data_IF_846266562980
#
_entry.id   IF_846266562980
#
_cell.length_a   1.000
_cell.length_b   1.000
_cell.length_c   1.000
_cell.angle_alpha   90.00
_cell.angle_beta   90.00
_cell.angle_gamma   90.00
#
_symmetry.space_group_name_H-M   'P 1'
#
loop_
_entity.id
_entity.type
_entity.pdbx_description
1 polymer ?
#
# COMPACT_ATOMS: atom_id res chain seq x y z
N UNK A 1 -4.12 12.08 -13.71
CA UNK A 1 -5.13 11.16 -13.32
C UNK A 1 -4.12 9.61 -12.81
N UNK A 2 -4.02 8.96 -11.41
CA UNK A 2 -3.32 8.31 -11.30
C UNK A 2 -4.41 7.08 -11.35
N UNK A 3 -3.94 5.88 -11.96
CA UNK A 3 -4.63 4.41 -11.42
C UNK A 3 -4.49 3.32 -10.18
N UNK A 4 -5.48 3.50 -9.77
CA UNK A 4 -5.75 2.50 -8.43
C UNK A 4 -6.19 0.93 -9.09
N UNK A 5 -5.97 -0.04 -8.66
CA UNK A 5 -6.56 -1.50 -8.99
C UNK A 5 -6.12 -2.51 -7.16
N UNK A 6 -7.44 -3.11 -8.01
CA UNK A 6 -7.76 -4.00 -6.55
C UNK A 6 -6.26 -5.15 -6.63
N UNK A 7 -6.16 -5.67 -5.65
CA UNK A 7 -4.89 -7.28 -5.03
C UNK A 7 -5.33 -8.17 -6.03
N UNK A 8 -6.29 -8.13 -6.69
CA UNK A 8 -6.59 -9.45 -7.77
C UNK A 8 -6.18 -8.67 -9.22
N UNK A 9 -6.40 -7.75 -9.82
CA UNK A 9 -5.87 -6.77 -10.91
C UNK A 9 -3.73 -6.76 -10.45
N UNK A 10 -3.74 -6.49 -9.82
CA UNK A 10 -2.24 -6.26 -8.83
C UNK A 10 -1.70 -7.48 -9.52
N UNK A 11 -2.05 -8.39 -8.57
CA UNK A 11 -1.51 -10.18 -8.49
C UNK A 11 -1.74 -10.92 -10.27
N UNK A 12 -2.70 -10.47 -10.88
CA UNK A 12 -3.13 -10.91 -12.18
C UNK A 12 -1.61 -9.98 -13.47
N UNK A 13 -1.42 -8.60 -13.20
CA UNK A 13 -0.83 -7.95 -13.67
C UNK A 13 1.27 -8.08 -13.46
N UNK A 14 1.21 -8.17 -12.12
CA UNK A 14 2.50 -8.97 -11.86
C UNK A 14 2.74 -10.62 -12.62
N UNK A 15 1.98 -11.17 -12.47
CA UNK A 15 2.20 -12.51 -13.57
C UNK A 15 2.02 -12.34 -14.64
N UNK A 16 1.34 -11.94 -15.23
CA UNK A 16 1.54 -11.51 -16.76
C UNK A 16 2.57 -10.71 -17.10
N UNK A 17 3.17 -9.34 -16.39
CA UNK A 17 4.73 -9.76 -17.04
C UNK A 17 5.66 -9.82 -16.36
N UNK A 18 5.20 -10.95 -15.28
CA UNK A 18 6.94 -11.83 -15.49
C UNK A 18 6.68 -13.28 -16.15
N UNK A 19 5.70 -12.94 -17.02
CA UNK A 19 5.61 -14.63 -17.92
C UNK A 19 5.57 -14.15 -19.25
N UNK A 20 5.93 -12.74 -19.57
CA UNK A 20 6.07 -12.20 -20.55
C UNK A 20 7.19 -11.27 -20.86
N UNK A 21 7.38 -10.68 -20.11
CA UNK A 21 8.53 -9.32 -19.96
C UNK A 21 9.68 -9.25 -19.48
N UNK A 22 10.05 -10.07 -17.97
CA UNK A 22 10.70 -9.85 -17.03
C UNK A 22 10.85 -10.99 -15.92
N UNK A 23 11.85 -11.71 -15.30
CA UNK A 23 12.13 -12.59 -14.36
C UNK A 23 11.19 -11.71 -13.23
N UNK A 24 11.07 -12.54 -11.79
CA UNK A 24 10.79 -12.19 -10.59
C UNK A 24 11.71 -11.78 -9.94
N UNK A 25 13.02 -11.98 -10.21
CA UNK A 25 14.07 -11.44 -9.24
C UNK A 25 14.04 -9.90 -9.59
N UNK A 26 14.48 -9.79 -11.36
CA UNK A 26 14.16 -8.52 -11.81
C UNK A 26 13.30 -7.36 -11.37
N UNK A 27 12.21 -7.47 -11.22
CA UNK A 27 10.83 -7.21 -11.20
C UNK A 27 11.51 -6.46 -9.69
N UNK A 28 11.52 -7.86 -8.62
CA UNK A 28 11.93 -7.65 -6.88
C UNK A 28 13.10 -6.56 -6.99
N UNK A 29 14.13 -6.76 -7.58
CA UNK A 29 15.01 -5.28 -7.42
C UNK A 29 14.33 -4.18 -7.84
N UNK A 30 13.67 -4.02 -9.52
CA UNK A 30 13.00 -2.45 -9.72
C UNK A 30 12.40 -1.97 -8.11
N UNK A 31 11.72 -3.35 -7.34
CA UNK A 31 10.83 -2.61 -6.28
C UNK A 31 11.75 -1.54 -5.46
N UNK A 32 12.85 -2.90 -4.95
CA UNK A 32 13.93 -2.75 -3.77
C UNK A 32 14.29 -1.18 -4.00
N UNK A 33 14.90 -1.23 -5.72
CA UNK A 33 15.63 0.13 -6.13
C UNK A 33 14.16 1.44 -6.12
N UNK A 34 13.06 1.64 -6.69
CA UNK A 34 11.91 2.23 -6.54
C UNK A 34 11.87 2.50 -4.94
N UNK A 35 11.95 1.87 -3.98
CA UNK A 35 11.70 2.40 -2.73
C UNK A 35 13.05 2.99 -1.98
N UNK A 36 14.79 2.56 -2.34
CA UNK A 36 15.34 3.31 -2.28
C UNK A 36 15.05 4.79 -2.99
N UNK A 37 14.65 4.93 -3.68
CA UNK A 37 14.64 6.20 -4.50
C UNK A 37 13.89 7.22 -4.16
N UNK A 38 12.87 6.52 -3.33
CA UNK A 38 11.49 7.07 -2.75
C UNK A 38 11.45 8.01 -1.66
N UNK A 39 12.47 7.55 -1.04
CA UNK A 39 13.07 8.34 0.34
C UNK A 39 14.43 8.56 0.66
N UNK A 40 14.76 9.57 1.32
CA UNK A 40 16.15 10.18 1.22
C UNK A 40 16.83 9.34 2.56
N UNK A 41 17.18 8.34 2.73
CA UNK A 41 18.16 7.25 3.70
C UNK A 41 19.24 8.03 4.04
N UNK A 42 19.32 8.09 5.50
CA UNK A 42 20.42 8.37 6.20
C UNK A 42 20.50 7.20 7.41
N UNK A 43 21.71 8.21 7.83
CA UNK A 43 22.16 7.37 9.01
C UNK A 43 22.04 5.87 9.37
N UNK A 44 21.19 5.17 10.20
CA UNK A 44 20.97 3.45 10.39
C UNK A 44 19.35 3.41 10.12
N UNK A 45 19.20 2.47 9.14
CA UNK A 45 17.94 1.91 8.70
C UNK A 45 17.40 1.03 9.38
N UNK A 46 16.57 0.42 10.13
CA UNK A 46 15.81 -0.79 10.67
C UNK A 46 15.04 -1.31 9.76
N UNK A 47 15.32 -2.12 8.91
CA UNK A 47 14.93 -3.37 7.73
C UNK A 47 13.49 -4.68 8.19
N UNK A 48 12.53 -3.83 8.68
CA UNK A 48 11.84 -5.53 9.17
C UNK A 48 11.39 -6.13 8.47
N UNK A 49 11.29 -7.50 7.84
CA UNK A 49 11.59 -8.57 7.23
C UNK A 49 9.97 -9.06 7.54
N UNK A 50 9.20 -9.52 6.58
CA UNK A 50 8.39 -10.86 6.91
C UNK A 50 8.72 -11.99 6.35
N UNK A 51 8.24 -12.90 5.73
CA UNK A 51 8.35 -14.27 5.14
C UNK A 51 7.86 -14.46 3.42
N UNK A 52 7.15 -13.32 3.24
CA UNK A 52 6.91 -12.79 1.81
C UNK A 52 7.63 -12.21 0.78
N UNK A 53 7.03 -12.26 -0.63
CA UNK A 53 8.02 -10.99 -1.82
C UNK A 53 8.21 -9.65 -0.90
N UNK A 54 7.56 -9.43 -0.17
CA UNK A 54 7.47 -7.71 0.10
C UNK A 54 8.84 -7.93 1.33
N UNK A 55 9.36 -8.46 1.97
CA UNK A 55 10.60 -8.88 2.38
C UNK A 55 11.87 -8.96 1.41
N UNK A 56 11.66 -9.33 0.74
CA UNK A 56 12.81 -9.48 -0.80
C UNK A 56 12.80 -7.88 -1.33
N UNK A 57 11.42 -7.04 -1.83
CA UNK A 57 12.37 -6.00 -2.01
C UNK A 57 12.83 -5.42 -0.42
N UNK A 58 12.59 -5.98 0.49
CA UNK A 58 13.21 -5.34 1.86
C UNK A 58 15.06 -5.13 1.47
N UNK A 59 15.15 -6.84 1.44
CA UNK A 59 16.46 -7.18 0.83
C UNK A 59 17.14 -6.56 -0.11
N UNK A 60 16.97 -6.14 -1.17
CA UNK A 60 17.00 -5.48 -1.92
C UNK A 60 17.39 -4.01 -1.86
N UNK A 61 16.12 -3.19 -1.14
CA UNK A 61 16.58 -2.32 -0.03
C UNK A 61 18.32 -2.29 0.92
N UNK A 62 18.11 -2.79 1.65
CA UNK A 62 19.47 -3.05 2.59
C UNK A 62 20.55 -3.20 1.36
N UNK A 63 20.72 -4.15 0.50
CA UNK A 63 21.45 -3.82 -0.58
C UNK A 63 22.21 -2.67 -0.61
N UNK A 64 21.01 -2.22 -1.43
CA UNK A 64 21.12 -0.59 -1.54
C UNK A 64 21.84 0.39 -0.65
N UNK A 65 21.02 0.25 0.96
CA UNK A 65 21.56 1.10 1.59
C UNK A 65 23.48 1.02 1.80
N UNK A 66 23.53 -0.60 2.11
CA UNK A 66 24.79 -0.75 2.48
C UNK A 66 25.74 -0.56 1.12
N UNK A 67 25.01 -0.34 -0.01
CA UNK A 67 25.81 -0.03 -1.58
C UNK A 67 26.27 1.67 -1.53
N UNK A 68 25.25 2.31 -0.88
CA UNK A 68 25.57 3.86 -0.55
C UNK A 68 25.72 4.41 0.76
N UNK A 69 26.81 3.36 1.88
CA UNK A 69 27.17 3.67 2.77
C UNK A 69 26.60 3.55 3.82
N UNK A 70 24.85 3.67 3.35
CA UNK A 70 23.90 3.60 4.96
C UNK A 70 24.09 2.39 6.01
N UNK A 71 24.21 2.40 6.66
CA UNK A 71 24.09 1.55 7.89
C UNK A 71 23.21 0.97 7.81
N UNK A 72 22.70 -0.18 7.86
CA UNK A 72 21.45 -0.98 8.10
C UNK A 72 21.44 -2.50 8.96
N UNK A 73 20.45 -2.71 9.02
CA UNK A 73 20.13 -4.25 10.15
C UNK A 73 18.98 -4.80 9.77
N UNK A 74 18.67 -6.15 9.31
CA UNK A 74 17.49 -6.72 9.08
C UNK A 74 17.11 -7.26 10.07
N UNK A 75 15.66 -7.32 10.13
CA UNK A 75 15.06 -7.40 11.67
C UNK A 75 14.09 -9.03 10.80
N UNK A 76 14.38 -10.21 11.09
CA UNK A 76 13.49 -11.18 10.45
C UNK A 76 12.18 -11.07 11.86
N UNK A 77 11.22 -11.20 11.11
CA UNK A 77 10.04 -11.62 12.11
C UNK A 77 10.28 -13.60 12.15
N UNK A 78 10.33 -13.85 10.82
CA UNK A 78 10.46 -15.06 11.02
C UNK A 78 11.88 -15.54 10.56
N UNK A 79 12.33 -16.70 10.46
CA UNK A 79 13.41 -17.24 9.70
C UNK A 79 13.26 -18.19 8.47
N UNK A 80 12.64 -17.77 7.46
CA UNK A 80 11.77 -18.53 6.53
C UNK A 80 11.62 -16.94 5.52
N UNK A 81 11.42 -17.95 4.56
CA UNK A 81 12.07 -16.60 3.07
C UNK A 81 10.79 -16.70 1.75
N UNK A 82 10.60 -16.45 1.10
CA UNK A 82 10.00 -16.63 -0.61
C UNK A 82 11.14 -17.18 -1.07
N UNK A 83 11.24 -17.82 -2.37
CA UNK A 83 12.14 -18.19 -2.99
C UNK A 83 13.31 -16.89 -3.63
N UNK A 84 12.19 -16.14 -4.17
CA UNK A 84 13.15 -15.18 -4.60
C UNK A 84 13.70 -13.85 -3.80
N UNK A 85 13.15 -13.80 -2.31
CA UNK A 85 13.14 -13.23 -1.01
C UNK A 85 14.73 -14.19 -0.73
N UNK A 86 14.66 -15.58 -0.44
CA UNK A 86 16.35 -16.43 -0.21
C UNK A 86 17.28 -15.93 -0.87
N UNK A 87 16.83 -15.82 -2.53
CA UNK A 87 18.33 -15.41 -3.44
C UNK A 87 18.89 -13.80 -2.84
N UNK A 88 17.88 -12.71 -2.41
CA UNK A 88 18.26 -11.49 -1.98
C UNK A 88 18.83 -11.49 -0.63
N UNK A 89 18.40 -12.59 0.25
CA UNK A 89 18.96 -12.45 1.68
C UNK A 89 20.08 -13.33 1.87
N UNK A 90 20.53 -13.87 1.10
CA UNK A 90 21.70 -14.48 0.43
C UNK A 90 23.05 -13.79 0.54
N UNK A 91 22.40 -12.92 -0.73
CA UNK A 91 23.54 -11.76 -0.79
C UNK A 91 23.64 -10.62 0.17
N UNK A 92 22.70 -10.30 1.05
CA UNK A 92 22.99 -9.82 2.15
C UNK A 92 24.08 -9.97 2.84
N UNK A 93 23.69 -11.23 3.40
CA UNK A 93 24.35 -11.74 3.94
C UNK A 93 26.04 -12.13 3.59
N UNK A 94 26.02 -12.28 1.92
CA UNK A 94 27.15 -12.05 1.48
C UNK A 94 28.00 -11.23 1.61
N UNK A 95 27.22 -9.52 1.92
CA UNK A 95 27.52 -8.27 2.21
C UNK A 95 27.68 -7.94 3.61
N UNK A 96 27.54 -9.18 4.05
CA UNK A 96 27.87 -8.66 5.77
C UNK A 96 26.75 -7.81 6.29
N UNK A 97 25.70 -7.94 5.82
CA UNK A 97 24.57 -7.21 6.11
C UNK A 97 24.07 -7.70 7.40
N UNK A 98 24.02 -7.19 8.84
CA UNK A 98 23.67 -8.04 10.17
C UNK A 98 21.93 -8.35 9.82
N UNK A 99 21.54 -9.13 10.98
CA UNK A 99 20.57 -10.04 10.44
C UNK A 99 20.26 -10.67 11.89
N UNK A 100 18.67 -10.17 12.78
CA UNK A 100 18.60 -10.33 13.94
C UNK A 100 17.03 -11.07 13.94
N UNK A 101 16.76 -11.80 14.68
CA UNK A 101 14.71 -12.50 14.80
C UNK A 101 14.49 -10.75 15.80
N UNK A 102 13.50 -10.39 15.63
CA UNK A 102 12.50 -9.55 16.41
C UNK A 102 11.80 -10.71 17.37
N UNK A 103 11.65 -9.94 18.73
CA UNK A 103 11.69 -10.65 20.36
C UNK A 103 10.81 -9.14 20.43
N UNK A 104 10.26 -9.51 21.77
CA UNK A 104 9.36 -8.97 23.02
C UNK A 104 10.79 -7.96 23.44
N UNK A 105 12.15 -7.82 23.40
CA UNK A 105 12.79 -6.92 23.76
C UNK A 105 13.55 -6.47 22.94
N UNK A 106 12.90 -6.53 21.56
CA UNK A 106 13.78 -5.63 20.30
C UNK A 106 13.40 -4.22 20.82
N UNK A 107 14.32 -3.63 20.29
CA UNK A 107 14.49 -1.54 20.21
C UNK A 107 14.80 -1.47 19.45
N UNK A 108 14.50 -0.02 18.54
CA UNK A 108 14.49 0.74 17.29
C UNK A 108 15.89 1.95 17.66
N UNK A 109 16.24 2.28 19.36
CA UNK A 109 17.01 3.48 19.63
C UNK A 109 18.06 4.06 18.42
N UNK A 110 18.94 2.73 18.47
CA UNK A 110 19.89 3.04 17.64
C UNK A 110 19.50 3.47 15.98
N UNK A 111 18.10 3.67 15.72
CA UNK A 111 18.25 3.72 14.09
C UNK A 111 17.20 4.71 13.84
N UNK A 112 17.47 5.64 12.76
CA UNK A 112 16.96 7.03 12.38
C UNK A 112 15.64 6.64 11.48
N UNK A 113 15.57 5.57 11.32
CA UNK A 113 14.31 5.66 10.06
C UNK A 113 14.36 3.51 10.69
N UNK A 114 12.80 3.35 9.87
CA UNK A 114 12.26 1.66 9.78
C UNK A 114 11.79 1.86 8.71
N UNK A 115 12.05 0.80 7.57
CA UNK A 115 11.67 -0.01 6.63
C UNK A 115 10.85 -1.13 7.45
N UNK A 116 9.23 -0.62 6.63
CA UNK A 116 8.41 -1.91 6.92
C UNK A 116 7.80 -2.95 5.48
N UNK A 117 8.46 -4.20 5.79
CA UNK A 117 8.56 -4.55 4.86
C UNK A 117 8.19 -6.33 5.27
N UNK A 118 7.22 -6.26 6.08
CA UNK A 118 6.86 -7.46 6.78
C UNK A 118 5.45 -8.09 5.70
N UNK A 119 4.77 -7.62 5.47
CA UNK A 119 3.55 -7.85 4.67
C UNK A 119 3.14 -7.16 3.65
N UNK A 120 2.72 -7.60 2.22
CA UNK A 120 2.79 -7.30 1.45
C UNK A 120 1.05 -7.19 0.89
N UNK A 121 0.57 -6.65 -0.61
CA UNK A 121 -0.80 -6.97 -1.06
C UNK A 121 -1.35 -8.45 -0.60
N UNK A 122 -0.20 -9.43 -0.31
CA UNK A 122 -0.93 -10.94 -0.29
C UNK A 122 -1.60 -11.00 1.05
N UNK A 123 -1.90 -10.00 2.19
CA UNK A 123 -2.30 -9.88 3.38
C UNK A 123 -3.72 -10.37 3.26
N UNK A 124 -3.97 -11.16 4.32
CA UNK A 124 -5.75 -11.15 4.24
C UNK A 124 -5.94 -11.41 5.71
N UNK A 125 -6.53 -10.88 6.79
CA UNK A 125 -7.32 -11.54 7.70
C UNK A 125 -6.52 -10.76 9.31
N UNK A 126 -5.91 -11.36 9.91
CA UNK A 126 -5.75 -11.04 11.18
C UNK A 126 -4.05 -11.84 10.92
N UNK A 127 -3.15 -10.67 11.55
CA UNK A 127 -1.74 -10.47 11.53
C UNK A 127 -1.20 -11.58 12.86
N UNK A 128 -0.10 -12.70 12.74
CA UNK A 128 -0.02 -13.42 13.64
C UNK A 128 0.41 -13.14 14.67
N UNK A 129 0.69 -13.74 16.20
CA UNK A 129 1.30 -12.69 17.28
C UNK A 129 2.72 -12.60 17.20
N UNK A 130 3.32 -13.03 15.97
CA UNK A 130 4.64 -12.40 15.85
C UNK A 130 4.94 -11.49 15.14
N UNK A 131 3.87 -11.21 13.80
CA UNK A 131 3.25 -9.88 13.32
C UNK A 131 3.07 -8.53 13.90
N UNK A 132 2.39 -8.89 14.90
CA UNK A 132 1.59 -8.27 15.87
C UNK A 132 2.47 -7.64 16.53
N UNK A 133 4.13 -8.52 17.19
CA UNK A 133 4.85 -7.86 17.72
C UNK A 133 5.56 -6.58 17.27
N UNK A 134 6.02 -7.13 15.86
CA UNK A 134 6.79 -6.09 15.23
C UNK A 134 6.18 -5.31 14.54
N UNK A 135 4.93 -5.11 14.49
CA UNK A 135 3.38 -3.90 14.22
C UNK A 135 3.69 -2.88 15.24
N UNK A 136 3.66 -3.63 16.76
CA UNK A 136 3.88 -3.00 17.93
C UNK A 136 4.92 -2.09 18.06
N UNK A 137 6.32 -3.18 17.79
CA UNK A 137 7.60 -2.61 17.89
C UNK A 137 7.89 -1.23 17.17
N UNK A 138 7.46 -1.13 15.99
CA UNK A 138 7.32 -0.31 14.69
C UNK A 138 6.58 0.93 15.62
N UNK A 139 5.30 0.54 15.75
CA UNK A 139 4.30 1.76 16.06
C UNK A 139 4.15 2.73 17.38
N UNK A 140 5.51 2.10 18.58
CA UNK A 140 5.88 2.47 19.15
C UNK A 140 7.41 3.37 19.18
N UNK A 141 7.61 3.12 18.06
CA UNK A 141 9.52 3.29 18.22
C UNK A 141 9.65 4.98 18.03
N UNK A 142 8.46 5.54 17.70
CA UNK A 142 8.85 7.17 17.37
C UNK A 142 9.86 7.30 16.67
N UNK A 143 10.51 6.53 15.17
CA UNK A 143 10.86 6.71 14.31
C UNK A 143 10.03 7.11 13.14
N UNK A 144 11.27 7.41 11.88
CA UNK A 144 10.48 7.95 10.69
C UNK A 144 9.59 6.25 10.34
N UNK A 145 9.08 6.15 9.88
CA UNK A 145 8.30 4.66 9.23
C UNK A 145 8.53 5.05 7.58
N UNK A 146 8.68 4.25 6.80
CA UNK A 146 8.62 4.01 5.44
C UNK A 146 7.60 2.32 5.05
N UNK A 147 6.50 2.53 4.84
CA UNK A 147 6.11 0.91 4.23
C UNK A 147 6.53 0.85 2.92
N UNK A 148 6.76 -0.59 2.84
CA UNK A 148 7.11 -0.89 1.48
C UNK A 148 5.58 -1.94 0.41
N UNK A 149 5.60 -1.23 -0.52
CA UNK A 149 4.09 -1.81 -1.06
C UNK A 149 3.12 -1.44 -0.80
N UNK A 150 2.93 -1.80 0.72
CA UNK A 150 1.50 -1.49 1.56
C UNK A 150 2.09 -1.51 3.12
N UNK A 151 1.03 -1.08 3.97
CA UNK A 151 1.35 -0.79 4.90
C UNK A 151 0.88 -2.53 5.91
N UNK A 152 2.52 -2.95 6.28
CA UNK A 152 1.87 -4.53 7.26
C UNK A 152 0.90 -4.24 8.02
N UNK A 153 -0.41 -5.28 7.90
CA UNK A 153 -1.65 -5.05 7.94
C UNK A 153 -2.96 -4.28 7.67
N UNK A 154 -2.55 -3.84 6.68
CA UNK A 154 -3.46 -3.25 5.90
C UNK A 154 -3.70 -3.80 4.77
N UNK A 155 -5.49 -3.97 4.58
CA UNK A 155 -5.92 -4.95 3.17
C UNK A 155 -5.75 -4.22 2.05
N UNK A 156 -5.18 -4.69 1.03
CA UNK A 156 -5.09 -3.76 0.11
C UNK A 156 -6.50 -3.34 -0.85
N UNK A 157 -7.29 -4.44 -0.28
CA UNK A 157 -8.98 -4.11 -1.13
C UNK A 157 -9.90 -3.18 -0.54
N UNK A 158 -9.61 -3.37 0.74
CA UNK A 158 -10.65 -2.79 1.90
C UNK A 158 -10.02 -2.02 2.74
N UNK A 159 -8.65 -1.25 2.94
CA UNK A 159 -8.22 -0.40 4.05
C UNK A 159 -7.74 -1.52 5.50
N UNK A 160 -7.76 -1.10 6.74
CA UNK A 160 -7.47 -1.28 8.12
C UNK A 160 -8.55 -1.97 8.31
N UNK A 161 -8.44 -3.47 8.81
CA UNK A 161 -8.96 -4.60 9.34
C UNK A 161 -8.59 -5.00 10.98
N UNK A 162 -7.76 -4.19 11.68
CA UNK A 162 -7.19 -4.74 12.67
C UNK A 162 -5.79 -4.05 12.64
N UNK A 163 -4.88 -5.06 13.22
CA UNK A 163 -3.33 -4.44 13.62
C UNK A 163 -2.52 -3.90 12.53
N UNK A 164 -2.33 -2.63 12.89
CA UNK A 164 -1.44 -2.40 11.19
C UNK A 164 -1.09 -1.10 11.27
N UNK A 165 0.57 -1.24 11.04
CA UNK A 165 1.67 -0.52 10.87
C UNK A 165 1.30 1.11 10.50
N UNK A 166 1.88 1.54 11.31
CA UNK A 166 1.79 3.35 11.04
C UNK A 166 2.70 3.87 10.29
N UNK A 167 2.92 4.61 9.12
CA UNK A 167 3.94 4.97 8.26
C UNK A 167 3.76 6.82 7.93
N UNK A 168 4.72 7.27 7.65
CA UNK A 168 5.00 8.49 7.54
C UNK A 168 4.97 8.78 5.55
N UNK A 169 5.51 7.48 5.19
CA UNK A 169 5.68 7.38 4.03
C UNK A 169 5.03 5.96 3.98
N UNK A 170 3.90 5.69 3.05
CA UNK A 170 4.16 4.59 2.13
C UNK A 170 4.44 4.67 0.41
N UNK A 171 5.31 3.71 0.36
CA UNK A 171 5.71 3.68 -1.22
C UNK A 171 5.44 2.19 -1.62
N UNK A 172 3.98 2.96 -2.76
CA UNK A 172 3.32 1.86 -3.50
C UNK A 172 3.92 0.96 -5.13
N UNK A 173 3.98 0.25 -4.50
CA UNK A 173 5.06 -0.26 -5.87
C UNK A 173 3.81 -0.62 -7.02
N UNK A 174 4.30 -0.71 -8.40
CA UNK A 174 3.27 -0.75 -9.26
C UNK A 174 2.34 0.28 -9.69
N UNK A 175 1.38 -0.15 -9.19
CA UNK A 175 0.12 0.36 -8.78
C UNK A 175 -0.54 0.77 -7.06
N UNK A 176 -1.38 2.09 -7.40
CA UNK A 176 -2.07 2.31 -6.48
C UNK A 176 -2.84 1.02 -5.86
N UNK A 177 -3.33 0.79 -4.61
CA UNK A 177 -4.14 -0.02 -4.23
C UNK A 177 -5.49 0.58 -3.56
N UNK A 178 -6.59 -0.44 -3.75
CA UNK A 178 -7.71 0.27 -3.87
C UNK A 178 -7.98 0.56 -1.98
N UNK A 179 -7.28 -0.71 -1.16
CA UNK A 179 -7.07 -0.05 0.30
C UNK A 179 -6.76 0.65 0.81
N UNK A 180 -5.78 1.66 0.26
CA UNK A 180 -5.20 3.11 0.43
C UNK A 180 -6.55 4.29 0.56
N UNK A 181 -7.34 4.11 0.04
CA UNK A 181 -8.22 5.24 0.25
C UNK A 181 -9.58 4.33 0.64
N UNK A 182 -9.84 3.39 1.25
CA UNK A 182 -10.90 2.75 2.25
C UNK A 182 -10.60 2.49 3.43
N UNK A 183 -11.24 2.13 4.18
CA UNK A 183 -11.59 1.32 5.69
C UNK A 183 -10.80 2.23 6.46
N UNK A 184 -10.53 3.34 6.89
CA UNK A 184 -9.53 4.36 7.82
C UNK A 184 -8.45 4.51 7.39
N UNK A 185 -7.59 4.05 5.58
CA UNK A 185 -6.48 4.01 5.85
C UNK A 185 -6.11 5.60 6.23
N UNK A 186 -6.13 6.22 6.02
CA UNK A 186 -5.92 7.82 6.16
C UNK A 186 -5.11 7.73 7.58
N UNK A 187 -5.71 7.29 8.68
CA UNK A 187 -5.48 7.17 9.68
C UNK A 187 -3.82 6.25 10.54
N UNK A 188 -3.62 5.98 9.22
CA UNK A 188 -2.47 5.10 9.06
C UNK A 188 -1.77 5.49 8.38
N UNK A 189 -1.26 6.15 6.83
CA UNK A 189 -0.55 6.67 6.22
C UNK A 189 -0.71 7.75 6.46
N UNK A 190 0.57 8.37 6.23
CA UNK A 190 0.70 9.84 6.44
C UNK A 190 0.79 10.52 4.71
N UNK A 191 1.58 9.68 3.87
CA UNK A 191 1.98 9.82 2.88
C UNK A 191 2.03 8.54 1.79
N UNK A 192 1.20 8.61 0.61
CA UNK A 192 1.29 7.68 -0.05
C UNK A 192 2.58 8.01 -1.33
N UNK A 193 3.25 7.59 -2.11
CA UNK A 193 3.82 7.49 -3.47
C UNK A 193 3.51 6.19 -4.01
N UNK A 194 3.63 6.26 -5.59
CA UNK A 194 3.35 5.28 -6.66
C UNK A 194 4.96 5.29 -7.07
N UNK A 195 5.40 3.88 -7.48
CA UNK A 195 6.44 3.51 -8.23
C UNK A 195 6.09 2.66 -9.29
N UNK A 196 6.31 3.21 -9.76
CA UNK A 196 6.22 2.74 -11.44
C UNK A 196 7.54 1.70 -11.66
N UNK A 197 7.67 0.04 -11.43
CA UNK A 197 8.28 -0.57 -11.89
C UNK A 197 8.60 -1.55 -13.45
N UNK A 198 7.55 -1.45 -14.16
CA UNK A 198 7.62 -1.59 -15.04
C UNK A 198 6.44 -2.85 -15.38
N UNK A 199 5.48 -2.97 -14.59
CA UNK A 199 4.58 -3.58 -14.41
C UNK A 199 3.49 -3.56 -15.57
N UNK A 200 3.11 -4.31 -16.40
CA UNK A 200 2.12 -4.68 -17.50
C UNK A 200 0.40 -4.28 -17.18
N UNK A 201 -0.55 -3.39 -16.88
CA UNK A 201 -1.93 -3.47 -16.18
C UNK A 201 -2.30 -4.66 -17.43
N UNK A 202 -2.89 -5.58 -16.49
CA UNK A 202 -4.08 -6.62 -16.94
C UNK A 202 -5.49 -6.19 -16.50
N UNK A 203 -6.21 -6.13 -17.02
CA UNK A 203 -7.86 -6.20 -16.22
C UNK A 203 -7.75 -4.73 -16.11
N UNK A 204 -8.89 -4.64 -15.19
CA UNK A 204 -9.70 -3.46 -14.82
C UNK A 204 -8.71 -2.36 -14.11
N UNK A 205 -9.06 -1.00 -13.73
CA UNK A 205 -8.45 -0.02 -12.74
C UNK A 205 -9.19 1.06 -12.98
N UNK A 206 -9.49 1.55 -11.58
CA UNK A 206 -10.05 2.98 -11.94
C UNK A 206 -9.26 3.82 -11.70
N UNK A 207 -9.99 4.83 -11.64
CA UNK A 207 -9.01 6.67 -12.13
C UNK A 207 -8.81 7.09 -10.49
N UNK A 208 -8.12 7.37 -9.54
CA UNK A 208 -8.22 8.61 -8.44
C UNK A 208 -8.65 10.18 -9.60
N UNK A 209 -9.42 11.04 -8.79
CA UNK A 209 -9.59 12.29 -9.14
C UNK A 209 -8.85 13.04 -8.03
N UNK A 210 -7.51 13.95 -8.07
CA UNK A 210 -7.22 14.60 -7.36
C UNK A 210 -8.07 16.13 -7.47
N UNK A 211 -7.88 17.01 -6.30
CA UNK A 211 -8.62 17.90 -6.45
C UNK A 211 -8.31 19.08 -7.80
N UNK A 212 -6.97 19.06 -8.01
CA UNK A 212 -6.85 19.92 -9.15
C UNK A 212 -6.46 19.23 -10.19
N UNK A 213 -7.19 17.56 -10.77
CA UNK A 213 -7.53 17.33 -12.14
C UNK A 213 -8.34 17.93 -12.72
N UNK A 214 -8.41 18.35 -14.17
CA UNK A 214 -9.34 18.59 -15.08
C UNK A 214 -10.23 17.39 -14.91
N UNK A 215 -11.42 17.42 -14.79
CA UNK A 215 -12.21 16.72 -15.08
C UNK A 215 -13.73 16.86 -15.77
N UNK A 216 -13.83 16.20 -17.05
CA UNK A 216 -14.90 16.19 -17.68
C UNK A 216 -15.46 15.24 -17.64
N UNK A 217 -16.66 15.39 -17.28
CA UNK A 217 -17.79 14.25 -17.17
C UNK A 217 -18.75 14.06 -18.22
N UNK A 218 -18.62 13.31 -18.97
CA UNK A 218 -19.63 13.35 -19.97
C UNK A 218 -20.74 11.80 -19.51
N UNK A 219 -21.67 12.48 -19.58
CA UNK A 219 -22.78 11.91 -18.90
C UNK A 219 -23.73 11.44 -19.81
N UNK A 220 -23.65 11.73 -21.49
CA UNK A 220 -24.21 11.02 -22.56
C UNK A 220 -24.19 9.44 -22.15
N UNK A 221 -25.69 8.74 -22.36
CA UNK A 221 -26.08 7.36 -22.31
C UNK A 221 -26.18 7.02 -20.96
N UNK A 222 -25.94 7.57 -20.00
CA UNK A 222 -25.96 7.61 -18.41
C UNK A 222 -27.87 7.92 -17.96
N UNK A 223 -28.96 7.05 -17.28
CA UNK A 223 -29.92 7.36 -17.60
C UNK A 223 -30.03 8.39 -16.21
N UNK A 224 -30.00 9.61 -16.76
CA UNK A 224 -30.13 10.63 -15.18
C UNK A 224 -31.81 10.40 -14.90
N UNK A 225 -31.97 10.24 -13.88
CA UNK A 225 -33.61 9.95 -13.07
C UNK A 225 -33.37 11.36 -12.01
N UNK A 226 -34.44 11.53 -12.14
CA UNK A 226 -34.29 13.15 -11.67
C UNK A 226 -35.26 12.99 -10.66
N UNK A 227 -34.82 12.55 -9.15
CA UNK A 227 -35.99 12.76 -8.26
C UNK A 227 -36.20 13.75 -7.15
N UNK A 228 -37.06 14.49 -7.04
CA UNK A 228 -37.69 15.55 -6.12
C UNK A 228 -37.40 15.38 -4.34
N UNK A 229 -36.21 15.85 -4.20
CA UNK A 229 -35.83 15.27 -2.69
C UNK A 229 -36.40 16.23 -1.49
N UNK A 230 -37.20 15.93 -0.63
CA UNK A 230 -37.77 16.50 0.56
C UNK A 230 -36.70 17.81 1.02
N UNK A 231 -36.76 19.19 1.10
CA UNK A 231 -35.87 19.98 1.75
C UNK A 231 -35.38 19.78 2.95
N UNK A 232 -35.51 18.75 3.95
CA UNK A 232 -34.82 18.70 5.17
C UNK A 232 -34.69 17.21 4.87
N UNK A 233 -34.29 16.54 4.00
CA UNK A 233 -33.39 15.02 3.91
C UNK A 233 -31.82 15.03 3.84
N UNK A 234 -31.58 14.24 4.45
CA UNK A 234 -30.04 14.02 4.01
C UNK A 234 -30.00 13.20 2.97
N UNK A 235 -29.87 14.22 2.27
CA UNK A 235 -29.54 14.09 0.36
C UNK A 235 -28.42 12.69 0.03
N UNK A 236 -27.55 12.21 1.40
CA UNK A 236 -26.61 11.32 1.19
C UNK A 236 -27.56 9.85 1.69
N UNK A 237 -28.06 9.63 2.42
CA UNK A 237 -29.00 8.65 2.87
C UNK A 237 -30.17 8.45 2.21
N UNK A 238 -30.41 9.37 1.31
CA UNK A 238 -32.06 9.14 0.23
C UNK A 238 -31.09 8.51 -1.05
N UNK A 239 -29.72 8.67 -1.36
CA UNK A 239 -28.76 7.97 -2.57
C UNK A 239 -28.10 7.22 -2.20
N UNK A 240 -28.25 6.59 -0.65
CA UNK A 240 -27.61 5.21 -0.56
C UNK A 240 -28.87 4.50 -0.30
N UNK A 241 -29.97 5.23 0.09
CA UNK A 241 -31.24 4.18 0.14
C UNK A 241 -31.56 3.69 -1.56
N UNK A 242 -31.54 4.55 -2.32
CA UNK A 242 -32.59 4.68 -3.65
C UNK A 242 -31.25 3.77 -4.14
N UNK A 243 -29.56 3.35 -4.04
CA UNK A 243 -28.82 2.60 -4.72
C UNK A 243 -28.97 1.54 -4.15
N UNK A 244 -29.23 1.32 -3.08
CA UNK A 244 -29.13 -0.24 -2.83
C UNK A 244 -30.69 -0.65 -3.04
N UNK A 245 -31.76 -0.22 -3.19
CA UNK A 245 -32.88 -0.59 -3.42
C UNK A 245 -32.93 -0.88 -5.16
N UNK A 246 -31.88 -0.52 -5.52
CA UNK A 246 -31.64 -0.45 -7.27
C UNK A 246 -30.45 -1.18 -7.24
N UNK A 247 -30.24 -2.17 -6.47
CA UNK A 247 -28.96 -2.76 -6.67
C UNK A 247 -27.77 -2.18 -7.13
N UNK A 248 -27.50 -0.75 -6.85
CA UNK A 248 -26.59 -0.24 -7.36
C UNK A 248 -25.30 0.13 -6.06
N UNK A 249 -24.43 -0.18 -6.31
CA UNK A 249 -23.34 -0.14 -5.16
C UNK A 249 -22.55 1.43 -5.30
N UNK A 250 -23.03 2.29 -4.38
CA UNK A 250 -22.00 3.99 -4.25
C UNK A 250 -20.65 3.37 -3.80
N UNK A 251 -19.69 3.03 -4.69
CA UNK A 251 -18.15 2.97 -3.56
C UNK A 251 -17.45 4.41 -3.50
N UNK A 252 -16.53 4.58 -3.72
CA UNK A 252 -15.61 5.81 -3.44
C UNK A 252 -14.93 6.09 -4.93
N UNK A 253 -15.81 7.48 -4.90
CA UNK A 253 -15.38 7.61 -6.68
C UNK A 253 -17.00 7.86 -7.28
N UNK A 254 -17.49 7.35 -6.52
CA UNK A 254 -19.14 8.03 -7.32
C UNK A 254 -19.26 9.52 -6.79
N UNK A 255 -19.97 10.10 -8.20
CA UNK A 255 -20.23 11.25 -8.16
C UNK A 255 -21.45 11.80 -8.49
N UNK A 256 -22.33 12.83 -7.80
CA UNK A 256 -23.18 12.97 -7.90
C UNK A 256 -23.51 14.44 -7.87
N UNK A 257 -24.22 14.89 -9.02
CA UNK A 257 -24.92 16.53 -9.10
C UNK A 257 -25.87 16.47 -8.91
N UNK A 258 -26.77 17.73 -8.53
CA UNK A 258 -28.50 18.33 -8.63
C UNK A 258 -28.17 19.24 -9.45
N UNK A 259 -26.82 19.90 -10.23
CA UNK A 259 -27.23 20.70 -11.52
C UNK A 259 -26.79 21.83 -10.57
N UNK A 260 -26.47 21.88 -9.59
CA UNK A 260 -25.86 23.43 -8.68
C UNK A 260 -24.37 22.94 -8.11
N UNK A 261 -24.92 21.90 -7.22
CA UNK A 261 -23.78 21.17 -6.48
C UNK A 261 -22.95 19.61 -6.94
N UNK A 262 -21.92 19.76 -6.64
CA UNK A 262 -21.69 18.49 -7.01
C UNK A 262 -20.67 17.77 -6.19
N UNK A 263 -21.13 16.80 -5.58
CA UNK A 263 -20.77 15.52 -3.98
C UNK A 263 -19.80 14.66 -5.11
N UNK A 264 -18.69 14.18 -4.16
CA UNK A 264 -18.29 13.13 -4.80
C UNK A 264 -18.04 12.50 -3.08
N UNK A 265 -17.98 10.83 -3.48
CA UNK A 265 -18.48 10.38 -2.17
C UNK A 265 -16.98 9.46 -2.20
N UNK A 266 -15.95 9.76 -0.73
CA UNK A 266 -14.90 9.50 -0.35
C UNK A 266 -14.89 8.56 1.02
N UNK A 267 -14.95 7.18 0.49
CA UNK A 267 -14.82 6.38 1.73
C UNK A 267 -16.42 5.97 2.11
N UNK A 268 -17.24 6.54 2.06
CA UNK A 268 -18.66 6.37 2.52
C UNK A 268 -18.54 7.28 3.55
N UNK A 269 -17.71 8.59 3.59
CA UNK A 269 -18.48 10.20 4.05
C UNK A 269 -18.31 11.03 2.46
N UNK A 270 -19.33 11.72 2.92
CA UNK A 270 -19.41 13.02 1.81
C UNK A 270 -18.52 13.65 2.42
N UNK A 271 -18.06 14.89 1.59
CA UNK A 271 -17.16 16.00 1.77
C UNK A 271 -17.94 17.35 0.65
#
# INVERSE_FOLDING_TARGET
MKKIISVRTMRESDAYTIKNFTDSKTLMYRAGEAVFKSFPWHGRVAVVCGSGNNAGDGYVLALLLKANGIGCTLFLVKNKFSADGLYYYEKCKAEDIESTIINENTAFDGYDAIADCILGTGFKGKVSAEVKTAVDKINSSGKTVVSVDINSGLNGDFGVQGECVKSDLTVSVGYLKTGFYLGGADSKIKRVVNCDIGIELVGEAYTLIEKDDEFVFDAKGLPVETAELPKEADAVEILRRTATQRGIWLDCGSVLTDGEETYIFESGAVR
#
